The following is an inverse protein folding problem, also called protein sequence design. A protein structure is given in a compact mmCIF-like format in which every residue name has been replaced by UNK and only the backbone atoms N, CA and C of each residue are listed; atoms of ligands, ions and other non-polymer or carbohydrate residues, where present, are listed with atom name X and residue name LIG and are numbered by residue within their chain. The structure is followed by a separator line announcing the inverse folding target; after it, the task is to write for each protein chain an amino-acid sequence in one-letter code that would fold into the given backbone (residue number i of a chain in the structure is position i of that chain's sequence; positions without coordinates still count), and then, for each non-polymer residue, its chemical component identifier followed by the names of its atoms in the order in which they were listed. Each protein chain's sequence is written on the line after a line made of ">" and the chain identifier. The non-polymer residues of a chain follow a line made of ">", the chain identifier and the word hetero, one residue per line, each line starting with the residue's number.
data_IF_985928758621
#
_entry.id   IF_985928758621
#
_cell.length_a   1.000
_cell.length_b   1.000
_cell.length_c   1.000
_cell.angle_alpha   90.00
_cell.angle_beta   90.00
_cell.angle_gamma   90.00
#
_symmetry.space_group_name_H-M   'P 1'
#
loop_
_entity.id
_entity.type
_entity.pdbx_description
1 polymer ?
#
# COMPACT_ATOMS: atom_id res chain seq x y z
N UNK A 1 16.98 -15.45 5.52
CA UNK A 1 16.65 -14.41 5.42
C UNK A 1 16.67 -13.57 4.23
N UNK A 2 15.60 -12.98 4.15
CA UNK A 2 15.78 -12.01 2.47
C UNK A 2 16.32 -10.34 2.92
N UNK A 3 16.63 -10.77 2.02
CA UNK A 3 17.31 -8.93 1.43
C UNK A 3 16.21 -8.07 1.92
N UNK A 4 16.69 -7.00 2.51
CA UNK A 4 15.42 -5.66 2.80
C UNK A 4 15.68 -5.15 1.31
N UNK A 5 13.90 -5.30 1.03
CA UNK A 5 14.06 -4.20 -0.09
C UNK A 5 13.31 -3.16 0.35
N UNK A 6 13.17 -1.55 0.24
CA UNK A 6 12.67 -0.34 0.50
C UNK A 6 11.53 -0.02 -0.62
N UNK A 7 10.13 -0.23 -0.11
CA UNK A 7 9.20 -0.03 -0.74
C UNK A 7 8.66 1.03 -1.13
N UNK A 8 8.81 2.17 -0.10
CA UNK A 8 8.05 3.56 0.13
C UNK A 8 9.17 4.75 -0.29
N UNK A 9 10.25 4.13 0.04
CA UNK A 9 11.63 5.39 -0.17
C UNK A 9 12.23 4.92 -1.56
N UNK A 10 12.31 3.62 -2.07
CA UNK A 10 12.96 3.46 -3.02
C UNK A 10 13.18 4.28 -4.35
N UNK A 11 12.10 5.57 -4.41
CA UNK A 11 12.67 6.33 -6.04
C UNK A 11 12.31 7.58 -5.09
N UNK A 12 12.88 8.23 -3.75
CA UNK A 12 12.86 9.05 -3.55
C UNK A 12 14.36 10.24 -4.06
N UNK A 13 15.23 9.36 -4.37
CA UNK A 13 16.47 10.39 -5.37
C UNK A 13 16.04 10.82 -6.13
N UNK A 14 14.83 9.81 -7.63
CA UNK A 14 15.10 9.79 -9.03
C UNK A 14 14.54 11.73 -8.95
N UNK A 15 14.82 12.03 -10.27
CA UNK A 15 14.96 13.15 -11.25
C UNK A 15 12.79 13.10 -10.98
N UNK A 16 12.36 13.91 -10.97
CA UNK A 16 11.11 13.96 -11.23
C UNK A 16 9.49 12.98 -10.74
N UNK A 17 10.70 12.20 -9.45
CA UNK A 17 9.89 10.93 -8.82
C UNK A 17 8.28 11.99 -8.28
N UNK A 18 8.21 12.76 -8.02
CA UNK A 18 6.43 13.46 -7.68
C UNK A 18 5.83 13.68 -8.60
N UNK A 19 6.46 13.20 -10.06
CA UNK A 19 5.20 13.20 -10.89
C UNK A 19 4.15 12.33 -11.49
N UNK A 20 3.22 12.38 -11.79
CA UNK A 20 2.69 11.56 -11.86
C UNK A 20 2.77 10.66 -13.03
N UNK A 21 3.42 11.02 -14.04
CA UNK A 21 4.08 10.23 -15.25
C UNK A 21 4.90 9.49 -14.65
N UNK A 22 5.81 9.61 -13.85
CA UNK A 22 6.91 8.65 -13.33
C UNK A 22 6.15 8.24 -12.21
N UNK A 23 5.50 8.34 -11.43
CA UNK A 23 4.92 7.58 -10.46
C UNK A 23 4.22 6.48 -11.33
N UNK A 24 3.56 6.43 -12.62
CA UNK A 24 2.63 5.20 -13.78
C UNK A 24 4.12 4.65 -14.19
N UNK A 25 4.80 5.31 -14.68
CA UNK A 25 5.89 4.70 -15.27
C UNK A 25 6.84 3.33 -14.46
N UNK A 26 6.42 3.47 -12.79
CA UNK A 26 7.28 2.20 -12.14
C UNK A 26 6.01 1.69 -12.02
N UNK A 27 4.99 1.66 -12.51
CA UNK A 27 3.90 0.25 -11.63
C UNK A 27 2.94 1.22 -11.27
N UNK A 28 2.91 2.59 -11.37
CA UNK A 28 1.75 3.38 -9.78
C UNK A 28 0.58 3.12 -10.09
N UNK A 29 -0.91 2.79 -9.09
CA UNK A 29 -1.97 2.09 -9.49
C UNK A 29 -1.56 1.27 -9.89
N UNK A 30 -1.13 0.28 -9.76
CA UNK A 30 -1.05 -1.10 -9.47
C UNK A 30 -1.96 -1.63 -8.65
N UNK A 31 -1.43 -1.85 -7.62
CA UNK A 31 -2.47 -1.49 -6.04
C UNK A 31 -3.67 -1.45 -6.32
N UNK A 32 -4.16 -0.21 -6.65
CA UNK A 32 -5.60 0.24 -6.72
C UNK A 32 -6.57 -0.50 -7.92
N UNK A 33 -5.51 -0.86 -9.19
CA UNK A 33 -6.10 -1.18 -9.94
C UNK A 33 -6.68 -3.22 -9.52
N UNK A 34 -5.53 -3.44 -8.86
CA UNK A 34 -5.69 -5.11 -8.46
C UNK A 34 -7.14 -5.04 -7.49
N UNK A 35 -6.60 -3.81 -6.38
CA UNK A 35 -7.90 -3.72 -5.27
C UNK A 35 -9.59 -3.47 -5.76
N UNK A 36 -9.13 -2.80 -7.32
CA UNK A 36 -10.55 -2.46 -7.60
C UNK A 36 -11.15 -3.63 -8.92
N UNK A 37 -10.35 -4.84 -9.57
CA UNK A 37 -10.09 -5.62 -10.17
C UNK A 37 -10.62 -6.60 -9.37
N UNK A 38 -10.24 -7.06 -8.76
CA UNK A 38 -9.67 -8.53 -7.74
C UNK A 38 -10.51 -8.82 -6.88
N UNK A 39 -10.74 -7.44 -6.26
CA UNK A 39 -11.54 -7.35 -4.40
C UNK A 39 -12.90 -7.05 -5.50
N UNK A 40 -14.09 -7.80 -5.21
CA UNK A 40 -15.23 -7.78 -4.74
C UNK A 40 -16.03 -6.35 -4.48
N UNK A 41 -16.66 -5.75 -5.47
CA UNK A 41 -16.75 -4.41 -4.86
C UNK A 41 -18.13 -4.70 -3.42
N UNK A 42 -18.94 -5.58 -3.49
CA UNK A 42 -19.65 -6.27 -2.43
C UNK A 42 -18.48 -6.68 -1.43
N UNK A 43 -17.43 -6.84 -1.06
CA UNK A 43 -16.43 -7.17 -0.05
C UNK A 43 -15.56 -6.68 0.49
N UNK A 44 -16.19 -5.48 1.27
CA UNK A 44 -14.95 -4.54 1.56
C UNK A 44 -14.57 -5.02 3.21
N UNK A 45 -15.08 -6.15 3.36
CA UNK A 45 -14.61 -7.16 4.39
C UNK A 45 -13.07 -8.05 3.85
N UNK A 46 -13.05 -8.33 2.94
CA UNK A 46 -11.85 -8.94 2.06
C UNK A 46 -10.54 -8.30 2.19
N UNK A 47 -11.01 -6.53 1.72
CA UNK A 47 -9.63 -5.34 1.69
C UNK A 47 -9.36 -4.80 3.70
N UNK A 48 -10.19 -5.37 4.41
CA UNK A 48 -10.41 -5.07 5.79
C UNK A 48 -9.14 -6.28 6.69
N UNK A 49 -9.71 -7.39 6.39
CA UNK A 49 -9.14 -8.58 6.44
C UNK A 49 -7.60 -8.87 6.30
N UNK A 50 -7.51 -8.29 4.69
CA UNK A 50 -5.90 -8.18 4.70
C UNK A 50 -5.29 -7.72 5.04
N UNK A 51 -5.72 -6.23 5.53
CA UNK A 51 -4.85 -5.02 6.25
C UNK A 51 -5.03 -5.74 7.48
N UNK A 52 -6.33 -6.42 8.46
CA UNK A 52 -5.53 -7.16 9.65
C UNK A 52 -4.43 -8.16 9.43
N UNK A 53 -4.83 -9.17 8.69
CA UNK A 53 -3.71 -10.18 8.52
C UNK A 53 -1.88 -9.24 7.93
N UNK A 54 -1.99 -8.33 7.88
CA UNK A 54 -0.82 -7.85 7.45
C UNK A 54 -0.12 -6.95 8.77
N UNK A 55 -1.02 -7.14 10.09
CA UNK A 55 -0.26 -6.66 11.38
C UNK A 55 0.03 -5.11 11.36
N UNK A 56 -0.29 -4.21 10.31
CA UNK A 56 -0.61 -2.71 9.91
C UNK A 56 -0.71 -2.44 11.24
N UNK A 57 0.50 -1.56 11.82
CA UNK A 57 -0.31 0.15 12.99
C UNK A 57 0.20 0.68 12.39
N UNK A 58 -0.43 1.86 12.98
CA UNK A 58 -0.89 3.13 12.94
C UNK A 58 0.60 3.82 13.22
N UNK A 59 1.49 4.84 12.31
CA UNK A 59 2.77 5.76 12.40
C UNK A 59 2.68 6.56 12.70
N UNK A 60 1.59 7.46 13.32
CA UNK A 60 1.33 8.66 13.96
C UNK A 60 1.26 8.58 15.64
N UNK A 61 2.38 7.44 15.98
CA UNK A 61 2.86 7.92 17.72
C UNK A 61 1.92 6.09 18.70
N UNK A 62 0.39 6.81 18.00
CA UNK A 62 -0.18 5.50 19.18
C UNK A 62 0.15 3.94 18.67
N UNK A 63 -0.04 3.59 17.98
CA UNK A 63 0.12 2.21 17.33
C UNK A 63 -0.95 1.20 17.15
N UNK A 64 -2.34 1.82 16.89
CA UNK A 64 -3.23 1.21 17.10
C UNK A 64 -3.02 -0.22 15.71
N UNK A 65 -3.66 -1.35 15.86
CA UNK A 65 -3.91 -2.25 14.77
C UNK A 65 -5.04 -1.39 13.40
N UNK A 66 -4.06 -1.09 12.23
CA UNK A 66 -4.97 -0.43 11.04
C UNK A 66 -6.03 -1.07 10.86
N UNK A 67 -5.87 -2.43 10.81
CA UNK A 67 -7.36 -2.98 10.80
C UNK A 67 -8.29 -3.10 10.99
N UNK A 68 -8.10 -2.89 12.64
CA UNK A 68 -9.26 -3.09 13.27
C UNK A 68 -10.34 -1.22 13.82
N UNK A 69 -9.31 -0.64 13.30
CA UNK A 69 -9.48 0.89 13.80
C UNK A 69 -10.81 1.32 12.15
N UNK A 70 -10.03 0.48 11.11
CA UNK A 70 -10.89 0.60 9.69
C UNK A 70 -12.68 -0.27 9.66
#
# INVERSE_FOLDING_TARGET
>A
MAAFEPVLSKYFNEPEAWTLKHYKARGGYYGYATAKKDIPAIEHKALVDEVKASTLRGRGGAGFPAGVTW
#
